data_IF_149665758784
#
_entry.id   IF_149665758784
#
_cell.length_a   1.000
_cell.length_b   1.000
_cell.length_c   1.000
_cell.angle_alpha   90.00
_cell.angle_beta   90.00
_cell.angle_gamma   90.00
#
_symmetry.space_group_name_H-M   'P 1'
#
loop_
_entity.id
_entity.type
_entity.pdbx_description
1 polymer ?
#
# COMPACT_ATOMS: atom_id res chain seq x y z
N UNK A 1 5.72 -8.98 1.37
CA UNK A 1 5.99 -7.88 0.51
C UNK A 1 5.57 -6.73 0.34
N UNK A 2 5.16 -6.33 1.59
CA UNK A 2 4.14 -4.80 1.35
C UNK A 2 4.89 -3.63 1.77
N UNK A 3 5.72 -2.74 0.37
CA UNK A 3 6.77 -1.81 0.79
C UNK A 3 5.70 -0.71 0.09
N UNK A 4 5.91 0.63 0.38
CA UNK A 4 5.69 1.90 -0.34
C UNK A 4 7.12 2.33 -0.39
N UNK A 5 7.13 3.13 -1.36
CA UNK A 5 8.29 3.89 -1.88
C UNK A 5 7.75 5.39 -2.32
N UNK A 6 8.74 6.24 -1.99
CA UNK A 6 7.96 8.30 -1.87
C UNK A 6 9.63 8.50 -2.61
N UNK A 7 9.65 9.45 -3.48
CA UNK A 7 10.06 9.53 -4.50
C UNK A 7 9.78 11.55 -4.56
N UNK A 8 10.33 12.07 -4.39
CA UNK A 8 9.98 13.52 -4.50
C UNK A 8 10.41 14.18 -6.20
N UNK A 9 10.07 14.31 -6.55
CA UNK A 9 10.14 15.00 -8.03
C UNK A 9 10.55 16.64 -8.12
N UNK A 10 9.71 17.10 -7.37
CA UNK A 10 9.98 18.38 -7.27
C UNK A 10 9.76 18.78 -5.33
N UNK A 11 10.57 19.06 -4.93
CA UNK A 11 10.38 19.61 -3.22
C UNK A 11 11.62 20.00 -2.88
N UNK A 12 10.89 20.95 -2.15
CA UNK A 12 12.44 21.73 -1.01
C UNK A 12 12.36 21.59 0.36
N UNK A 13 12.24 19.70 0.85
CA UNK A 13 12.89 19.24 1.64
C UNK A 13 11.43 19.00 2.49
N UNK A 14 10.32 18.43 1.97
CA UNK A 14 8.56 18.23 2.34
C UNK A 14 9.25 16.98 3.82
N UNK A 15 8.55 17.38 4.61
CA UNK A 15 8.59 16.69 6.55
C UNK A 15 7.52 14.97 5.95
N UNK A 16 8.54 14.16 5.83
CA UNK A 16 7.69 12.98 6.19
C UNK A 16 7.66 12.21 7.43
N UNK A 17 6.65 12.28 8.58
CA UNK A 17 6.41 11.40 9.58
C UNK A 17 5.95 9.89 9.47
N UNK A 18 6.85 9.14 9.79
CA UNK A 18 6.53 7.94 10.03
C UNK A 18 6.30 7.20 11.54
N UNK A 19 5.23 6.68 11.29
CA UNK A 19 4.23 6.37 12.18
C UNK A 19 4.27 4.44 12.58
N UNK A 20 4.85 3.96 13.47
CA UNK A 20 5.11 2.82 13.06
C UNK A 20 4.14 2.12 13.70
N UNK A 21 3.57 0.80 13.79
CA UNK A 21 2.18 0.63 14.58
C UNK A 21 3.06 -0.11 15.88
N UNK A 22 1.80 0.02 17.01
CA UNK A 22 1.74 0.24 18.19
C UNK A 22 3.06 -0.93 19.13
N UNK A 23 2.62 -1.92 18.07
CA UNK A 23 3.35 -3.79 18.43
C UNK A 23 4.69 -3.39 17.65
N UNK A 24 5.03 -2.67 17.39
CA UNK A 24 7.07 -2.11 16.91
C UNK A 24 7.08 -1.37 17.91
N UNK A 25 7.99 -1.70 18.85
CA UNK A 25 9.27 -0.94 19.87
C UNK A 25 9.89 0.51 19.06
N UNK A 26 9.62 0.34 17.91
CA UNK A 26 10.13 2.12 17.36
C UNK A 26 9.47 2.76 17.48
N UNK A 27 10.52 4.16 17.80
CA UNK A 27 9.51 5.42 18.11
C UNK A 27 8.83 6.20 16.72
N UNK A 28 8.14 7.24 16.59
CA UNK A 28 7.95 8.09 15.79
C UNK A 28 9.02 8.23 14.78
N UNK A 29 9.80 8.55 13.83
CA UNK A 29 10.13 9.84 13.08
C UNK A 29 9.63 10.67 12.65
N UNK A 30 10.12 11.81 12.46
CA UNK A 30 10.15 12.69 10.81
C UNK A 30 11.54 12.66 10.27
N UNK A 31 11.43 12.97 9.21
CA UNK A 31 12.31 12.65 8.19
C UNK A 31 12.14 13.90 7.29
N UNK A 32 13.51 14.82 6.88
CA UNK A 32 13.19 15.65 6.03
C UNK A 32 13.76 15.02 4.36
N UNK A 33 12.70 14.75 3.13
CA UNK A 33 12.88 13.80 2.60
C UNK A 33 13.08 15.41 1.37
N UNK A 34 14.30 15.27 0.75
CA UNK A 34 14.75 15.88 -0.38
C UNK A 34 14.68 15.46 -1.56
N UNK A 35 14.90 16.53 -2.89
CA UNK A 35 14.74 15.77 -4.11
C UNK A 35 15.66 15.03 -4.31
N UNK A 36 15.11 14.56 -5.30
CA UNK A 36 15.99 13.12 -5.95
C UNK A 36 16.37 11.89 -4.72
N UNK A 37 15.67 12.17 -3.31
CA UNK A 37 15.61 11.15 -2.69
C UNK A 37 14.60 9.99 -2.41
N UNK A 38 14.96 8.44 -2.23
CA UNK A 38 14.07 7.56 -2.49
C UNK A 38 13.70 7.15 -1.09
N UNK A 39 12.59 7.21 -0.31
CA UNK A 39 12.16 6.95 0.80
C UNK A 39 11.72 5.77 0.65
N UNK A 40 11.99 4.52 1.23
CA UNK A 40 11.29 3.00 0.99
C UNK A 40 11.33 2.23 2.08
N UNK A 41 9.91 2.26 3.24
CA UNK A 41 9.36 1.64 4.05
C UNK A 41 8.22 0.63 3.89
N UNK A 42 8.58 -0.24 4.90
CA UNK A 42 6.98 -1.35 5.08
C UNK A 42 5.82 -0.87 5.54
N UNK A 43 4.95 -0.60 4.35
CA UNK A 43 3.67 0.44 4.92
C UNK A 43 2.40 -0.12 5.35
N UNK A 44 2.62 -1.79 5.99
CA UNK A 44 2.14 -3.05 6.70
C UNK A 44 2.52 -3.21 8.17
N UNK A 45 3.78 -1.76 8.27
CA UNK A 45 4.09 -2.17 9.27
C UNK A 45 4.64 -0.56 10.21
N UNK A 46 4.12 0.42 9.08
CA UNK A 46 4.75 1.67 9.32
C UNK A 46 4.17 2.13 8.37
N UNK A 47 2.76 3.31 9.29
CA UNK A 47 2.39 4.81 8.63
C UNK A 47 2.90 5.58 8.18
N UNK A 48 2.28 6.20 7.25
CA UNK A 48 3.18 7.70 6.99
C UNK A 48 2.32 8.76 6.76
N UNK A 49 2.82 10.35 7.03
CA UNK A 49 1.85 11.21 6.53
C UNK A 49 3.06 12.18 5.73
N UNK A 50 2.74 12.71 5.08
CA UNK A 50 3.54 13.94 4.17
C UNK A 50 3.41 15.36 4.47
N UNK A 51 3.98 16.20 4.66
CA UNK A 51 3.76 17.94 4.77
C UNK A 51 4.45 18.27 3.54
N UNK A 52 4.21 18.75 2.40
CA UNK A 52 4.93 20.02 1.86
C UNK A 52 5.27 20.92 2.51
N UNK A 53 6.37 21.12 2.27
CA UNK A 53 6.76 22.96 1.98
C UNK A 53 6.51 23.74 1.21
N UNK A 54 6.37 23.38 -0.01
CA UNK A 54 5.98 24.54 -0.88
C UNK A 54 4.27 24.31 -1.66
N UNK A 55 3.64 24.63 -2.19
CA UNK A 55 2.41 24.78 -3.38
C UNK A 55 2.52 24.04 -4.48
N UNK A 56 3.80 24.18 -4.79
CA UNK A 56 4.63 23.61 -6.08
C UNK A 56 4.89 21.96 -5.80
N UNK A 57 4.71 21.75 -4.62
CA UNK A 57 5.80 20.25 -4.07
C UNK A 57 4.56 18.88 -4.70
N UNK A 58 5.59 18.21 -5.22
CA UNK A 58 5.45 16.91 -5.82
C UNK A 58 6.05 15.96 -5.75
N UNK A 59 5.51 14.71 -5.49
CA UNK A 59 6.20 13.28 -4.61
C UNK A 59 5.22 12.57 -5.45
N UNK A 60 6.49 11.21 -6.05
CA UNK A 60 6.18 9.84 -6.97
C UNK A 60 5.63 9.24 -5.26
N UNK A 61 4.32 8.42 -5.45
CA UNK A 61 4.01 7.35 -4.66
C UNK A 61 4.21 6.14 -5.45
N UNK A 62 4.59 4.88 -4.63
CA UNK A 62 4.72 3.57 -5.42
C UNK A 62 4.27 2.57 -4.30
N UNK A 63 3.98 1.30 -4.53
CA UNK A 63 3.64 0.32 -3.73
C UNK A 63 4.21 -0.72 -4.34
N UNK A 64 5.18 -1.79 -3.59
CA UNK A 64 5.30 -2.76 -3.85
C UNK A 64 4.19 -3.90 -2.89
N UNK A 65 3.39 -4.09 -3.52
CA UNK A 65 2.07 -5.54 -3.32
C UNK A 65 2.51 -6.69 -3.09
N UNK A 66 2.34 -7.72 -2.57
CA UNK A 66 2.38 -8.90 -2.57
C UNK A 66 1.23 -9.89 -3.80
N UNK A 67 1.36 -10.61 -4.06
CA UNK A 67 0.54 -11.64 -4.68
C UNK A 67 -0.53 -11.44 -3.99
N UNK A 68 -1.85 -11.10 -4.39
CA UNK A 68 -3.24 -11.90 -3.61
C UNK A 68 -3.22 -13.12 -3.50
N UNK A 69 -3.59 -13.78 -1.90
CA UNK A 69 -3.62 -14.92 -1.58
C UNK A 69 -4.58 -15.88 -2.36
N UNK A 70 -4.18 -16.52 -3.27
CA UNK A 70 -4.76 -17.72 -4.22
C UNK A 70 -5.47 -18.95 -3.44
N UNK A 71 -6.48 -18.87 -2.97
CA UNK A 71 -7.43 -19.47 -2.29
C UNK A 71 -6.91 -20.95 -3.11
N UNK A 72 -6.50 -21.73 -2.30
CA UNK A 72 -5.86 -23.01 -2.98
C UNK A 72 -6.34 -23.90 -2.27
N UNK A 73 -7.91 -24.63 -2.70
CA UNK A 73 -8.99 -25.60 -2.39
C UNK A 73 -8.45 -26.51 -2.60
N UNK A 74 -7.17 -26.71 -1.32
CA UNK A 74 -7.07 -28.30 -0.96
C UNK A 74 -8.60 -28.91 -0.96
N UNK A 75 -8.76 -29.72 -1.71
CA UNK A 75 -9.55 -31.32 -1.69
C UNK A 75 -10.83 -31.05 -0.68
N UNK A 76 -11.95 -30.64 -1.70
CA UNK A 76 -13.08 -31.46 -1.07
C UNK A 76 -13.66 -32.35 -0.62
N UNK A 77 -13.76 -33.02 0.50
CA UNK A 77 -14.65 -33.84 1.05
C UNK A 77 -15.88 -33.32 1.25
N UNK A 78 -16.58 -33.34 0.04
CA UNK A 78 -18.52 -32.68 0.78
C UNK A 78 -19.04 -32.61 -0.49
N UNK A 79 -20.52 -33.09 -0.32
CA UNK A 79 -21.23 -32.94 -1.64
C UNK A 79 -21.74 -32.24 -2.15
N UNK A 80 -21.98 -32.70 -3.60
CA UNK A 80 -22.36 -31.38 -4.45
C UNK A 80 -23.43 -30.34 -4.32
N UNK A 81 -23.73 -29.96 -3.40
CA UNK A 81 -24.90 -29.39 -2.54
C UNK A 81 -24.37 -28.34 -2.09
N UNK A 82 -23.00 -28.57 -1.17
CA UNK A 82 -22.41 -27.80 -0.07
C UNK A 82 -21.61 -26.28 -1.28
N UNK A 83 -21.53 -27.40 -2.76
CA UNK A 83 -20.47 -26.03 -3.43
C UNK A 83 -21.21 -24.76 -3.92
N UNK A 84 -22.55 -25.57 -4.23
CA UNK A 84 -23.78 -24.19 -5.18
C UNK A 84 -23.80 -23.05 -4.30
N UNK A 85 -24.15 -23.22 -2.69
CA UNK A 85 -24.30 -22.26 -1.84
C UNK A 85 -23.10 -21.56 -1.62
N UNK A 86 -21.84 -21.53 -1.83
CA UNK A 86 -20.58 -20.86 -1.81
C UNK A 86 -20.03 -20.26 -3.29
N UNK A 87 -21.00 -20.98 -4.42
CA UNK A 87 -20.74 -20.31 -5.80
C UNK A 87 -21.77 -19.40 -6.13
N UNK A 88 -22.84 -18.71 -5.54
CA UNK A 88 -23.61 -17.92 -5.62
C UNK A 88 -23.30 -16.60 -6.52
N UNK A 89 -21.65 -16.39 -6.43
CA UNK A 89 -21.33 -15.29 -6.36
C UNK A 89 -21.18 -14.90 -8.14
N UNK A 90 -21.11 -13.55 -9.24
CA UNK A 90 -21.23 -13.18 -10.09
C UNK A 90 -19.87 -13.81 -10.92
N UNK A 91 -19.87 -14.03 -11.99
CA UNK A 91 -18.65 -14.54 -12.51
C UNK A 91 -17.41 -13.66 -12.72
N UNK A 92 -16.53 -14.67 -12.53
CA UNK A 92 -15.59 -14.02 -11.98
C UNK A 92 -14.68 -12.90 -13.15
N UNK A 93 -14.23 -11.71 -12.89
CA UNK A 93 -13.96 -11.08 -13.94
C UNK A 93 -12.28 -11.48 -14.21
N UNK A 94 -12.17 -12.11 -15.17
CA UNK A 94 -11.12 -12.62 -16.33
C UNK A 94 -9.90 -11.90 -16.36
N UNK A 95 -10.22 -10.51 -16.19
CA UNK A 95 -8.93 -9.93 -15.63
C UNK A 95 -8.34 -8.75 -14.61
N UNK A 96 -6.89 -9.26 -14.85
CA UNK A 96 -6.02 -8.83 -13.18
C UNK A 96 -6.57 -7.98 -13.50
N UNK A 97 -7.25 -6.79 -12.49
CA UNK A 97 -6.98 -5.54 -12.23
C UNK A 97 -5.94 -5.38 -11.29
N UNK A 98 -5.06 -5.11 -11.65
CA UNK A 98 -3.67 -4.39 -10.74
C UNK A 98 -4.74 -3.03 -9.60
N UNK A 99 -4.92 -3.45 -8.35
CA UNK A 99 -5.32 -2.22 -7.80
C UNK A 99 -4.33 -1.41 -7.37
N UNK A 100 -3.98 -0.28 -8.23
CA UNK A 100 -3.28 0.95 -8.30
C UNK A 100 -3.69 1.64 -7.53
N UNK A 101 -3.90 2.06 -6.09
CA UNK A 101 -4.54 2.71 -5.41
C UNK A 101 -3.70 4.38 -5.27
N UNK A 102 -4.44 5.13 -6.27
CA UNK A 102 -3.71 6.17 -6.47
C UNK A 102 -4.24 7.37 -5.10
N UNK A 103 -3.73 7.24 -4.43
CA UNK A 103 -4.02 8.76 -3.42
C UNK A 103 -3.69 9.89 -3.43
N UNK A 104 -4.77 10.88 -4.34
CA UNK A 104 -4.30 11.97 -4.02
C UNK A 104 -5.15 13.07 -2.59
N UNK A 105 -4.11 14.01 -1.76
CA UNK A 105 -4.85 14.23 -1.04
C UNK A 105 -4.79 15.88 -1.13
N UNK A 106 -5.59 16.54 -1.58
CA UNK A 106 -5.79 18.18 -1.71
C UNK A 106 -5.94 18.52 -0.89
N UNK A 107 -5.36 19.72 -0.13
CA UNK A 107 -5.27 20.96 1.25
C UNK A 107 -6.45 21.92 0.48
#
# INVERSE_FOLDING_TARGET
RRLCLLYPIESQGGDVQLRPRGDLALQPRALSLERHELLIFRHDSIGFSYRPKNANDLLLQTWIMDEPQQLQLDQFAGDQQGLEAIIGAPPMPTNKEIHIMCGHCKF
#
